data_IF_580764743843
#
_entry.id   IF_580764743843
#
_cell.length_a   1.000
_cell.length_b   1.000
_cell.length_c   1.000
_cell.angle_alpha   90.00
_cell.angle_beta   90.00
_cell.angle_gamma   90.00
#
_symmetry.space_group_name_H-M   'P 1'
#
loop_
_entity.id
_entity.type
_entity.pdbx_description
1 polymer ?
#
# COMPACT_ATOMS: atom_id res chain seq x y z
N UNK A 1 15.46 -30.82 -12.17
CA UNK A 1 14.85 -30.25 -12.60
C UNK A 1 14.29 -29.26 -11.92
N UNK A 2 14.18 -28.00 -12.90
CA UNK A 2 14.06 -26.49 -12.00
C UNK A 2 12.63 -25.93 -12.33
N UNK A 3 11.58 -25.71 -11.47
CA UNK A 3 10.52 -25.54 -11.25
C UNK A 3 10.53 -23.98 -11.51
N UNK A 4 9.93 -23.69 -12.79
CA UNK A 4 10.01 -22.09 -13.03
C UNK A 4 8.33 -22.05 -12.61
N UNK A 5 8.00 -21.12 -11.49
CA UNK A 5 6.57 -20.67 -11.57
C UNK A 5 6.41 -19.85 -12.70
N UNK A 6 5.39 -19.47 -13.03
CA UNK A 6 4.83 -18.55 -13.44
C UNK A 6 4.55 -17.12 -13.21
N UNK A 7 4.56 -15.67 -13.76
CA UNK A 7 4.10 -14.51 -13.06
C UNK A 7 3.68 -14.68 -11.52
N UNK A 8 3.67 -13.67 -10.68
CA UNK A 8 3.36 -13.73 -9.55
C UNK A 8 1.99 -12.79 -9.68
N UNK A 9 1.29 -13.42 -8.64
CA UNK A 9 -0.35 -12.16 -8.74
C UNK A 9 -0.11 -11.65 -7.74
N UNK A 10 0.56 -11.52 -6.75
CA UNK A 10 0.31 -10.26 -6.24
C UNK A 10 1.58 -9.97 -5.81
N UNK A 11 2.09 -8.42 -5.48
CA UNK A 11 3.16 -8.19 -4.25
C UNK A 11 2.84 -7.21 -3.49
N UNK A 12 3.23 -7.16 -2.48
CA UNK A 12 3.16 -6.77 -1.62
C UNK A 12 4.84 -6.70 -0.91
N UNK A 13 4.59 -5.05 -0.23
CA UNK A 13 5.66 -4.86 1.18
C UNK A 13 5.30 -4.48 2.30
N UNK A 14 5.67 -5.30 3.21
CA UNK A 14 5.11 -4.89 4.75
C UNK A 14 6.57 -4.22 5.68
N UNK A 15 5.93 -3.06 6.19
CA UNK A 15 6.99 -1.85 6.67
C UNK A 15 6.97 -2.79 8.22
N UNK A 16 7.98 -2.89 9.26
CA UNK A 16 7.07 -2.98 11.19
C UNK A 16 6.82 -1.60 11.40
N UNK A 17 6.03 -1.52 12.10
CA UNK A 17 5.72 -0.22 12.92
C UNK A 17 6.18 -0.55 14.61
N UNK A 18 7.17 -1.34 14.80
CA UNK A 18 7.80 -1.26 15.59
C UNK A 18 7.25 -0.12 17.05
N UNK A 19 7.50 0.68 16.61
CA UNK A 19 7.21 2.43 17.98
C UNK A 19 5.82 1.81 18.41
N UNK A 20 4.98 1.48 17.32
CA UNK A 20 3.41 1.13 17.41
C UNK A 20 3.22 -0.32 18.41
N UNK A 21 4.07 -1.02 18.68
CA UNK A 21 3.71 -2.57 18.97
C UNK A 21 4.26 -2.17 20.69
N UNK A 22 3.01 -2.33 21.98
CA UNK A 22 3.44 -1.92 22.93
C UNK A 22 4.18 -3.39 23.59
N UNK A 23 3.78 -4.39 23.35
CA UNK A 23 4.32 -6.01 24.00
C UNK A 23 5.52 -5.48 23.32
N UNK A 24 6.31 -5.48 21.87
CA UNK A 24 7.42 -5.51 21.86
C UNK A 24 8.51 -4.56 22.85
N UNK A 25 7.87 -3.29 23.39
CA UNK A 25 8.39 -2.35 24.31
C UNK A 25 8.63 -2.96 25.46
N UNK A 26 7.24 -3.40 25.85
CA UNK A 26 7.65 -4.10 27.25
C UNK A 26 8.12 -5.17 26.80
N UNK A 27 8.64 -6.38 26.47
CA UNK A 27 9.16 -7.45 27.06
C UNK A 27 10.44 -6.99 26.47
N UNK A 28 10.91 -6.15 25.79
CA UNK A 28 12.56 -5.74 26.00
C UNK A 28 12.69 -5.19 27.41
N UNK A 29 11.59 -4.15 28.09
CA UNK A 29 11.98 -3.76 29.06
C UNK A 29 11.87 -4.39 29.97
N UNK A 30 11.25 -5.99 30.18
CA UNK A 30 11.19 -6.68 31.20
C UNK A 30 12.75 -7.55 30.98
N UNK A 31 13.39 -7.33 30.10
CA UNK A 31 14.66 -8.23 30.00
C UNK A 31 15.92 -7.23 30.89
N UNK A 32 15.70 -6.24 31.18
CA UNK A 32 16.30 -4.69 31.56
C UNK A 32 15.47 -4.80 32.97
N UNK A 33 14.50 -5.54 33.44
CA UNK A 33 14.05 -5.78 35.15
C UNK A 33 13.06 -4.55 34.74
N UNK A 34 12.85 -3.83 34.17
CA UNK A 34 12.00 -2.44 34.47
C UNK A 34 10.54 -3.20 33.51
N UNK A 35 9.42 -3.17 34.40
CA UNK A 35 8.18 -3.69 34.05
C UNK A 35 7.53 -2.39 33.41
N UNK A 36 6.58 -2.44 32.05
CA UNK A 36 5.70 -1.77 31.85
C UNK A 36 4.57 -2.13 31.25
N UNK A 37 3.70 -2.16 31.51
CA UNK A 37 1.77 -2.38 31.08
C UNK A 37 1.64 -1.20 29.55
N UNK A 38 0.99 -2.15 29.10
CA UNK A 38 0.85 -1.12 27.58
C UNK A 38 0.64 -0.03 27.78
N UNK A 39 -0.51 0.76 28.78
CA UNK A 39 -0.55 1.70 29.00
C UNK A 39 0.77 3.22 29.28
N UNK A 40 1.33 2.16 30.18
CA UNK A 40 2.91 2.80 30.28
C UNK A 40 3.46 3.64 28.65
N UNK A 41 3.69 2.36 27.75
CA UNK A 41 4.13 2.56 26.61
C UNK A 41 3.12 3.22 25.56
N UNK A 42 1.81 3.43 25.80
CA UNK A 42 1.15 4.50 25.32
C UNK A 42 1.33 5.91 25.34
N UNK A 43 1.81 6.07 26.70
CA UNK A 43 2.02 7.50 27.43
C UNK A 43 3.38 7.83 26.91
N UNK A 44 4.65 7.19 26.32
CA UNK A 44 5.92 7.30 25.98
C UNK A 44 5.98 7.96 24.30
N UNK A 45 6.82 9.24 24.82
CA UNK A 45 7.01 10.07 23.43
C UNK A 45 7.82 8.75 22.74
N UNK A 46 7.99 9.35 21.19
CA UNK A 46 8.42 8.82 20.31
C UNK A 46 9.92 8.25 20.55
N UNK A 47 10.57 9.48 21.18
CA UNK A 47 11.74 9.14 21.66
C UNK A 47 12.21 7.95 22.69
N UNK A 48 11.35 7.91 23.64
CA UNK A 48 11.50 7.08 24.47
C UNK A 48 11.33 5.95 24.02
N UNK A 49 10.43 5.43 23.14
CA UNK A 49 9.70 4.40 22.87
C UNK A 49 11.37 3.74 21.47
N UNK A 50 11.94 4.87 20.67
CA UNK A 50 12.97 4.55 20.17
C UNK A 50 14.18 4.06 20.89
N UNK A 51 14.29 4.80 22.08
CA UNK A 51 15.47 4.33 23.11
C UNK A 51 15.42 3.17 23.56
N UNK A 52 13.82 2.69 23.72
CA UNK A 52 14.29 1.16 23.95
C UNK A 52 13.82 0.12 22.98
N UNK A 53 13.80 0.03 21.67
CA UNK A 53 13.53 -0.56 20.66
C UNK A 53 15.33 -1.01 20.19
N UNK A 54 16.03 0.90 20.83
CA UNK A 54 17.61 0.57 20.13
C UNK A 54 18.39 -0.35 21.34
N UNK A 55 17.75 -0.49 22.26
CA UNK A 55 18.52 -1.22 24.01
C UNK A 55 18.20 -2.06 23.35
N UNK A 56 17.57 -3.05 22.93
CA UNK A 56 17.89 -4.26 22.32
C UNK A 56 17.25 -4.64 20.81
N UNK A 57 17.91 -4.42 19.36
CA UNK A 57 17.92 -4.83 18.63
C UNK A 57 17.49 -6.10 18.18
N UNK A 58 18.15 -7.14 18.82
CA UNK A 58 17.83 -8.55 19.02
C UNK A 58 16.30 -9.20 18.87
N UNK A 59 15.91 -8.56 20.32
CA UNK A 59 14.75 -8.84 20.45
C UNK A 59 13.51 -7.93 19.65
N UNK A 60 13.76 -6.90 18.91
CA UNK A 60 12.93 -6.05 18.35
C UNK A 60 12.99 -6.81 16.71
N UNK A 61 14.01 -7.47 16.41
CA UNK A 61 13.84 -8.18 15.33
C UNK A 61 13.95 -9.64 15.02
N UNK A 62 13.74 -10.00 15.92
CA UNK A 62 12.78 -11.58 16.91
C UNK A 62 11.49 -11.37 16.57
N UNK A 63 10.86 -10.05 17.54
CA UNK A 63 9.67 -9.90 16.97
C UNK A 63 9.03 -9.53 15.73
N UNK A 64 10.10 -9.00 15.49
CA UNK A 64 9.40 -8.88 13.46
C UNK A 64 8.76 -10.05 12.96
N UNK A 65 10.22 -10.84 12.94
CA UNK A 65 10.39 -12.36 12.77
C UNK A 65 8.55 -13.17 12.88
N UNK A 66 8.69 -12.68 14.08
CA UNK A 66 7.47 -13.37 14.53
C UNK A 66 5.95 -13.55 13.81
N UNK A 67 6.23 -11.90 14.12
CA UNK A 67 5.10 -11.10 12.99
C UNK A 67 4.37 -11.60 12.12
N UNK A 68 5.63 -11.71 11.00
CA UNK A 68 5.97 -12.06 9.93
C UNK A 68 5.34 -13.39 9.87
N UNK A 69 6.11 -14.66 10.31
CA UNK A 69 5.59 -15.64 10.85
C UNK A 69 4.10 -15.57 10.69
N UNK A 70 3.21 -14.98 11.69
CA UNK A 70 2.42 -15.19 11.82
C UNK A 70 1.19 -14.75 10.60
N UNK A 71 1.77 -13.70 10.27
CA UNK A 71 0.95 -12.95 9.18
C UNK A 71 1.36 -13.83 7.37
N UNK A 72 2.34 -14.80 7.59
CA UNK A 72 2.06 -16.01 6.29
C UNK A 72 1.05 -17.19 6.97
N UNK A 73 0.94 -17.29 8.40
CA UNK A 73 0.08 -18.25 8.74
C UNK A 73 -1.37 -17.75 8.94
N UNK A 74 -1.63 -16.92 9.32
CA UNK A 74 -3.32 -15.87 9.40
C UNK A 74 -3.71 -15.43 8.26
N UNK A 75 -2.49 -14.72 7.22
CA UNK A 75 -3.10 -13.76 6.35
C UNK A 75 -3.15 -14.90 4.82
N UNK A 76 -1.85 -14.84 5.09
CA UNK A 76 -1.35 -15.64 3.55
C UNK A 76 -1.97 -17.02 3.18
N UNK A 77 -1.61 -18.09 4.27
CA UNK A 77 -2.25 -19.24 4.15
C UNK A 77 -3.96 -19.47 4.80
N UNK A 78 -3.97 -18.79 5.50
CA UNK A 78 -5.48 -18.13 5.86
C UNK A 78 -7.04 -18.29 4.85
N UNK A 79 -5.99 -17.83 3.62
CA UNK A 79 -6.84 -17.98 2.52
C UNK A 79 -7.12 -16.08 2.17
N UNK A 80 -7.22 -14.96 2.80
CA UNK A 80 -7.80 -13.75 2.83
C UNK A 80 -7.07 -12.89 1.55
N UNK A 81 -6.26 -13.42 0.83
CA UNK A 81 -5.72 -13.21 -1.00
C UNK A 81 -5.87 -14.28 -1.95
N UNK A 82 -7.28 -15.18 -1.44
CA UNK A 82 -7.56 -16.37 -1.90
C UNK A 82 -6.42 -17.56 -1.33
N UNK A 83 -6.28 -18.53 -2.35
CA UNK A 83 -5.47 -19.38 -2.11
C UNK A 83 -4.09 -19.63 -2.93
N UNK A 84 -3.43 -19.10 -1.76
CA UNK A 84 -1.54 -19.17 -2.38
C UNK A 84 -1.13 -19.94 -2.68
N UNK A 85 -0.67 -20.56 -3.85
CA UNK A 85 0.35 -21.73 -4.11
C UNK A 85 1.17 -21.83 -3.51
N UNK A 86 1.96 -20.42 -3.46
CA UNK A 86 3.36 -19.91 -3.04
C UNK A 86 4.00 -18.97 -2.82
N UNK A 87 4.67 -18.45 -2.35
CA UNK A 87 5.25 -17.35 -1.82
C UNK A 87 7.20 -17.03 -1.98
N UNK A 88 7.32 -15.71 -1.97
CA UNK A 88 8.75 -15.62 -1.51
C UNK A 88 9.06 -14.34 -1.29
N UNK A 89 9.98 -14.18 0.05
CA UNK A 89 10.10 -13.06 0.13
C UNK A 89 11.36 -12.32 0.61
N UNK A 90 11.89 -11.41 0.63
CA UNK A 90 12.83 -10.86 1.13
C UNK A 90 12.99 -9.83 2.35
N UNK A 91 13.91 -10.02 3.39
CA UNK A 91 13.52 -8.59 4.49
C UNK A 91 15.14 -7.94 4.19
N UNK A 92 14.92 -7.06 3.77
CA UNK A 92 15.48 -5.85 3.46
C UNK A 92 15.82 -4.81 5.02
N UNK A 93 16.93 -4.39 5.49
CA UNK A 93 16.94 -3.40 6.11
C UNK A 93 17.42 -2.20 5.32
N UNK A 94 16.62 -1.13 5.77
CA UNK A 94 17.08 0.29 5.22
C UNK A 94 17.94 1.11 6.69
N UNK A 95 18.68 1.59 6.33
CA UNK A 95 19.33 2.62 7.05
C UNK A 95 18.67 3.34 8.25
N UNK A 96 17.77 2.99 8.55
CA UNK A 96 16.56 3.94 9.63
C UNK A 96 16.13 2.71 10.95
N UNK A 97 16.55 1.58 10.34
CA UNK A 97 16.31 1.04 11.81
C UNK A 97 15.66 -0.78 11.71
N UNK A 98 14.52 -0.75 11.43
CA UNK A 98 13.55 -1.38 11.17
C UNK A 98 13.68 -2.19 10.31
N UNK A 99 12.83 -3.86 9.94
CA UNK A 99 13.55 -4.64 8.71
C UNK A 99 12.37 -4.23 8.60
N UNK A 100 12.02 -4.66 6.72
CA UNK A 100 10.79 -4.56 5.69
C UNK A 100 10.95 -5.63 5.13
N UNK A 101 10.04 -6.21 4.31
CA UNK A 101 9.84 -7.13 3.52
C UNK A 101 9.10 -6.64 2.09
N UNK A 102 9.71 -7.16 0.99
CA UNK A 102 9.28 -7.40 -0.13
C UNK A 102 8.85 -8.86 -0.75
N UNK A 103 7.38 -9.11 -0.64
CA UNK A 103 6.76 -10.47 -0.69
C UNK A 103 6.24 -10.77 -2.49
N UNK A 104 6.54 -11.66 -3.15
CA UNK A 104 5.78 -11.91 -4.16
C UNK A 104 4.73 -13.11 -3.81
N UNK A 105 3.48 -13.16 -4.34
CA UNK A 105 2.55 -14.66 -3.95
C UNK A 105 2.01 -15.05 -5.39
N UNK A 106 1.85 -16.33 -5.41
CA UNK A 106 1.21 -16.97 -6.48
C UNK A 106 -0.25 -17.41 -6.74
N UNK A 107 -1.48 -17.65 -6.75
CA UNK A 107 -2.49 -16.95 -6.29
C UNK A 107 -2.99 -18.58 -7.29
N UNK A 108 -3.46 -19.97 -6.76
CA UNK A 108 -4.10 -20.66 -7.88
C UNK A 108 -5.79 -20.29 -8.43
N UNK A 109 -6.44 -19.14 -7.62
CA UNK A 109 -7.61 -19.04 -7.98
C UNK A 109 -7.24 -17.22 -8.71
N UNK A 110 -6.04 -16.80 -9.47
CA UNK A 110 -5.96 -15.76 -10.05
C UNK A 110 -6.05 -16.61 -11.79
N UNK A 111 -6.99 -15.60 -12.54
CA UNK A 111 -6.82 -15.80 -13.95
C UNK A 111 -5.61 -15.55 -14.27
N UNK A 112 -5.47 -16.61 -16.15
CA UNK A 112 -4.63 -15.95 -16.64
C UNK A 112 -4.58 -14.88 -17.12
N UNK A 113 -3.17 -13.84 -17.14
CA UNK A 113 -3.32 -12.43 -18.14
C UNK A 113 -3.35 -12.36 -18.99
N UNK A 114 -2.72 -13.28 -20.24
CA UNK A 114 -3.10 -13.48 -21.50
C UNK A 114 -4.38 -13.89 -22.17
N UNK A 115 -4.99 -14.76 -21.64
CA UNK A 115 -6.15 -15.31 -22.47
C UNK A 115 -7.71 -14.32 -21.42
N UNK A 116 -7.24 -13.86 -20.20
CA UNK A 116 -8.40 -13.51 -19.86
C UNK A 116 -9.20 -12.00 -20.28
N UNK A 117 -10.36 -11.41 -19.94
CA UNK A 117 -10.80 -10.26 -20.57
C UNK A 117 -10.55 -9.48 -19.25
N UNK A 118 -9.70 -7.94 -19.61
CA UNK A 118 -10.17 -7.29 -18.81
C UNK A 118 -11.07 -6.92 -17.33
N UNK A 119 -12.01 -7.60 -17.78
CA UNK A 119 -12.89 -7.29 -16.74
C UNK A 119 -12.99 -8.45 -15.52
N UNK A 120 -12.90 -9.65 -16.41
CA UNK A 120 -12.51 -10.87 -15.34
C UNK A 120 -11.45 -10.63 -14.29
N UNK A 121 -9.80 -9.89 -14.82
CA UNK A 121 -8.64 -9.53 -14.37
C UNK A 121 -9.44 -8.24 -13.02
N UNK A 122 -10.42 -7.41 -13.92
CA UNK A 122 -10.58 -6.19 -12.79
C UNK A 122 -11.19 -7.29 -11.32
N UNK A 123 -12.50 -7.67 -11.54
CA UNK A 123 -14.13 -8.57 -11.15
C UNK A 123 -12.72 -8.91 -9.94
N UNK A 124 -11.40 -10.20 -9.80
CA UNK A 124 -10.91 -10.45 -9.26
C UNK A 124 -10.19 -9.84 -8.68
N UNK A 125 -9.32 -8.60 -9.19
CA UNK A 125 -8.72 -7.87 -8.19
C UNK A 125 -9.60 -7.02 -7.20
N UNK A 126 -10.74 -6.02 -7.37
CA UNK A 126 -11.68 -6.10 -6.48
C UNK A 126 -12.40 -6.56 -5.34
N UNK A 127 -12.24 -8.33 -5.77
CA UNK A 127 -12.84 -9.29 -4.39
C UNK A 127 -11.78 -9.06 -3.02
N UNK A 128 -10.67 -8.65 -3.64
CA UNK A 128 -9.20 -8.69 -2.77
C UNK A 128 -8.82 -7.22 -2.22
N UNK A 129 -9.04 -5.76 -2.75
CA UNK A 129 -8.27 -4.93 -2.67
C UNK A 129 -9.29 -3.72 -3.19
N UNK A 130 -9.62 -3.06 -2.13
CA UNK A 130 -10.78 -1.87 -2.56
C UNK A 130 -9.17 -0.88 -1.70
N UNK A 131 -10.03 0.14 -2.94
CA UNK A 131 -10.00 2.41 -2.30
C UNK A 131 -10.41 2.73 -1.94
N UNK A 132 -12.38 1.88 -1.14
CA UNK A 132 -13.16 2.70 -0.60
C UNK A 132 -12.68 3.17 1.16
N UNK A 133 -12.68 4.23 1.47
CA UNK A 133 -13.01 4.65 2.53
C UNK A 133 -14.41 4.22 3.54
N UNK A 134 -14.49 3.09 4.21
CA UNK A 134 -15.68 2.26 5.05
C UNK A 134 -16.32 4.21 5.63
N UNK A 135 -17.54 4.36 5.86
CA UNK A 135 -18.09 4.80 6.57
C UNK A 135 -17.98 4.80 8.10
N UNK A 136 -17.12 5.80 9.20
CA UNK A 136 -17.18 5.61 10.45
C UNK A 136 -18.04 5.41 11.28
N UNK A 137 -19.52 5.33 10.88
CA UNK A 137 -20.60 4.26 11.65
C UNK A 137 -20.46 2.82 11.36
N UNK A 138 -20.10 2.63 10.34
CA UNK A 138 -19.74 0.95 9.72
C UNK A 138 -18.96 0.48 10.64
N UNK A 139 -18.09 1.13 10.54
CA UNK A 139 -16.41 0.27 11.07
C UNK A 139 -15.58 1.28 11.25
N UNK A 140 -15.30 1.99 12.86
CA UNK A 140 -14.73 2.87 13.38
C UNK A 140 -13.53 2.18 13.35
N UNK A 141 -12.74 0.91 13.27
CA UNK A 141 -11.64 0.38 13.46
C UNK A 141 -11.04 0.39 11.92
N UNK A 142 -11.57 -0.02 11.22
CA UNK A 142 -11.43 0.21 9.62
C UNK A 142 -10.71 1.75 9.08
N UNK A 143 -12.35 2.13 9.87
CA UNK A 143 -12.13 3.23 9.01
C UNK A 143 -10.73 4.38 9.63
N UNK A 144 -10.17 4.28 10.95
CA UNK A 144 -9.11 4.81 11.33
C UNK A 144 -7.61 4.21 11.06
N UNK A 145 -7.77 2.82 11.08
CA UNK A 145 -6.88 2.40 10.11
C UNK A 145 -6.46 2.96 8.92
N UNK A 146 -7.29 2.69 8.14
CA UNK A 146 -7.54 2.94 5.97
C UNK A 146 -7.21 4.52 6.30
N UNK A 147 -7.76 5.65 7.32
CA UNK A 147 -7.09 7.00 7.68
C UNK A 147 -5.80 7.38 7.61
N UNK A 148 -5.33 6.47 8.88
CA UNK A 148 -3.90 6.69 9.36
C UNK A 148 -2.85 5.64 8.51
N UNK A 149 -3.25 5.16 8.16
CA UNK A 149 -1.53 3.95 7.30
C UNK A 149 -2.30 3.93 5.83
N UNK A 150 -3.25 3.76 5.25
CA UNK A 150 -3.52 3.97 3.89
C UNK A 150 -3.57 4.92 2.74
N UNK A 151 -3.72 6.35 3.69
CA UNK A 151 -3.48 7.44 3.17
C UNK A 151 -1.86 8.09 3.00
N UNK A 152 -2.28 8.73 1.93
CA UNK A 152 -0.55 9.34 1.30
C UNK A 152 -1.10 10.94 2.31
N UNK A 153 -0.14 11.11 3.31
CA UNK A 153 -0.19 12.57 3.96
C UNK A 153 1.30 13.36 3.13
N UNK A 154 1.23 14.50 2.82
CA UNK A 154 1.89 15.26 2.69
C UNK A 154 3.09 15.91 3.93
N UNK A 155 4.51 14.79 3.78
CA UNK A 155 5.67 14.80 4.61
C UNK A 155 6.78 15.88 4.33
N UNK A 156 7.70 16.31 4.76
CA UNK A 156 9.09 16.47 4.52
C UNK A 156 9.42 15.94 3.15
N UNK A 157 9.15 14.55 3.46
CA UNK A 157 9.92 13.46 2.07
C UNK A 157 8.93 13.69 1.31
N UNK A 158 8.21 14.24 0.71
CA UNK A 158 7.73 14.07 -0.46
C UNK A 158 7.72 15.31 -0.83
N UNK A 159 7.73 16.73 -0.29
CA UNK A 159 7.86 17.88 -0.39
C UNK A 159 9.25 18.10 -0.64
N UNK A 160 10.45 17.23 -0.85
CA UNK A 160 12.16 17.84 -0.34
C UNK A 160 12.77 18.68 -1.91
N UNK A 161 12.01 18.42 -2.53
CA UNK A 161 11.97 18.84 -4.40
C UNK A 161 11.26 19.72 -4.69
N UNK A 162 10.60 20.74 -3.88
CA UNK A 162 9.45 21.14 -3.87
C UNK A 162 8.15 21.40 -3.57
N UNK A 163 7.47 22.17 -4.33
CA UNK A 163 5.62 22.51 -3.83
C UNK A 163 5.06 21.48 -3.87
N UNK A 164 5.70 20.33 -5.88
CA UNK A 164 5.04 19.48 -6.11
C UNK A 164 5.46 18.29 -5.29
N UNK A 165 4.65 17.54 -4.92
CA UNK A 165 4.54 16.10 -4.67
C UNK A 165 5.72 15.33 -5.12
N UNK A 166 6.74 14.51 -5.13
CA UNK A 166 7.83 13.99 -5.34
C UNK A 166 7.28 12.54 -5.71
N UNK A 167 6.45 12.25 -5.37
CA UNK A 167 5.69 10.48 -6.05
C UNK A 167 4.46 10.85 -6.55
N UNK A 168 4.05 12.55 -7.15
CA UNK A 168 2.74 12.36 -7.82
C UNK A 168 2.03 12.05 -7.50
N UNK A 169 1.58 12.61 -6.23
CA UNK A 169 0.10 12.49 -5.50
C UNK A 169 -0.40 13.88 -5.49
N UNK A 170 -2.00 13.81 -5.86
CA UNK A 170 -2.50 12.95 -6.11
C UNK A 170 -2.66 12.22 -7.26
N UNK A 171 -2.95 11.12 -7.44
CA UNK A 171 -2.95 10.25 -8.59
C UNK A 171 -4.17 10.68 -9.35
N UNK A 172 -4.23 10.40 -10.36
CA UNK A 172 -5.01 10.50 -11.61
C UNK A 172 -6.58 9.51 -10.99
N UNK A 173 -7.29 10.24 -10.42
CA UNK A 173 -8.88 9.14 -10.10
C UNK A 173 -9.29 8.16 -11.03
N UNK A 174 -9.86 6.89 -10.36
CA UNK A 174 -10.64 5.79 -10.95
C UNK A 174 -11.53 5.59 -10.85
N UNK A 175 -12.89 5.60 -11.26
CA UNK A 175 -13.98 4.47 -10.72
C UNK A 175 -14.25 3.68 -10.81
N UNK A 176 -13.12 3.00 -11.41
CA UNK A 176 -12.69 1.38 -11.51
C UNK A 176 -11.36 0.74 -11.74
N UNK A 177 -11.28 -0.08 -11.50
CA UNK A 177 -10.15 -0.80 -12.02
C UNK A 177 -9.87 -0.98 -13.29
N UNK A 178 -8.13 -0.46 -13.85
CA UNK A 178 -8.03 -0.09 -15.19
C UNK A 178 -6.52 -1.08 -15.13
N UNK A 179 -7.00 -1.95 -16.49
CA UNK A 179 -5.60 -3.52 -16.21
C UNK A 179 -4.35 -2.64 -17.63
N UNK A 180 -3.43 -2.40 -16.93
CA UNK A 180 -2.40 -1.84 -17.86
C UNK A 180 -1.85 -3.04 -19.09
N UNK A 181 -2.13 -3.18 -20.15
CA UNK A 181 -1.33 -4.08 -20.77
C UNK A 181 0.22 -3.53 -21.53
N UNK A 182 0.99 -4.13 -21.62
CA UNK A 182 2.28 -3.58 -21.93
C UNK A 182 2.35 -3.55 -23.33
N UNK A 183 2.61 -2.40 -24.56
CA UNK A 183 2.67 -2.73 -25.53
C UNK A 183 3.75 -3.43 -26.21
N UNK A 184 3.16 -4.03 -27.70
CA UNK A 184 4.17 -5.10 -27.95
C UNK A 184 5.55 -4.61 -28.37
N UNK A 185 6.68 -5.39 -27.90
CA UNK A 185 7.91 -4.52 -28.07
C UNK A 185 8.10 -3.54 -29.35
N UNK A 186 8.18 -2.21 -29.36
CA UNK A 186 8.73 -1.76 -30.79
C UNK A 186 7.61 -0.76 -30.59
N UNK A 187 6.36 -0.42 -30.36
CA UNK A 187 5.32 0.32 -30.43
C UNK A 187 5.54 1.49 -29.58
N UNK A 188 5.75 2.52 -30.53
CA UNK A 188 5.96 4.11 -29.79
C UNK A 188 4.42 4.07 -29.52
N UNK A 189 3.71 4.18 -28.53
CA UNK A 189 2.42 5.33 -28.52
C UNK A 189 3.36 7.05 -28.03
N UNK A 190 2.44 7.62 -28.79
CA UNK A 190 2.49 9.41 -28.60
C UNK A 190 2.00 9.09 -27.23
N UNK A 191 2.72 10.00 -25.90
CA UNK A 191 2.22 10.31 -24.75
C UNK A 191 1.85 11.85 -24.53
N UNK A 192 1.88 12.61 -25.68
CA UNK A 192 2.13 14.02 -25.42
C UNK A 192 0.79 14.51 -24.99
N UNK A 193 -0.09 13.69 -25.58
CA UNK A 193 -2.20 14.18 -25.38
C UNK A 193 -2.35 13.49 -24.24
N UNK A 194 -1.97 12.01 -24.34
CA UNK A 194 -2.34 11.77 -22.48
C UNK A 194 -1.94 12.19 -21.68
N UNK A 195 -0.51 12.59 -21.27
CA UNK A 195 0.00 13.75 -20.36
C UNK A 195 -0.45 15.24 -20.07
N UNK A 196 -0.98 15.90 -21.01
CA UNK A 196 -1.58 16.59 -21.31
C UNK A 196 -2.98 16.60 -20.45
N UNK A 197 -3.40 15.92 -21.14
CA UNK A 197 -5.04 15.49 -20.05
C UNK A 197 -4.98 15.07 -18.99
N UNK A 198 -4.00 14.30 -18.20
CA UNK A 198 -3.49 13.75 -17.05
C UNK A 198 -3.29 15.25 -16.28
N UNK A 199 -2.79 15.83 -17.28
CA UNK A 199 -2.23 17.11 -15.93
C UNK A 199 -3.24 18.36 -15.93
N UNK A 200 -4.25 18.11 -16.66
CA UNK A 200 -5.57 19.23 -16.73
C UNK A 200 -6.37 19.05 -15.56
N UNK A 201 -6.36 17.66 -15.35
CA UNK A 201 -7.46 16.53 -13.99
C UNK A 201 -6.56 17.20 -13.16
N UNK A 202 -5.14 16.36 -12.70
CA UNK A 202 -4.03 16.91 -11.76
C UNK A 202 -4.59 18.57 -11.64
N UNK A 203 -4.06 19.65 -12.15
CA UNK A 203 -4.42 20.68 -11.96
C UNK A 203 -5.70 21.63 -11.35
N UNK A 204 -6.68 20.73 -11.86
CA UNK A 204 -8.12 20.48 -11.54
C UNK A 204 -8.20 20.38 -10.38
N UNK A 205 -8.12 19.35 -9.98
CA UNK A 205 -7.60 18.61 -8.50
C UNK A 205 -7.17 19.08 -7.24
N UNK A 206 -6.23 20.19 -7.79
CA UNK A 206 -5.23 21.24 -6.91
C UNK A 206 -5.68 22.50 -6.62
N UNK A 207 -6.22 23.00 -7.78
CA UNK A 207 -6.68 24.27 -7.76
C UNK A 207 -8.57 24.28 -6.71
N UNK A 208 -9.22 23.33 -6.55
CA UNK A 208 -10.57 23.18 -6.63
C UNK A 208 -10.54 22.70 -5.28
N UNK A 209 -11.58 22.11 -4.48
CA UNK A 209 -12.37 21.38 -3.20
C UNK A 209 -12.88 20.49 -4.13
N UNK A 210 -12.57 19.10 -4.41
CA UNK A 210 -13.18 18.33 -4.81
C UNK A 210 -13.59 16.86 -4.10
N UNK A 211 -12.90 17.18 -3.13
CA UNK A 211 -12.73 16.00 -2.03
C UNK A 211 -14.31 14.95 -2.25
N UNK A 212 -15.64 15.97 -2.18
CA UNK A 212 -16.76 15.39 -2.84
C UNK A 212 -17.54 15.11 -3.94
N UNK A 213 -16.56 15.45 -4.81
CA UNK A 213 -16.89 15.42 -6.51
C UNK A 213 -17.04 14.14 -6.73
N UNK A 214 -17.95 13.73 -7.72
CA UNK A 214 -17.23 12.42 -8.33
C UNK A 214 -16.42 12.73 -9.44
N UNK A 215 -15.98 11.41 -10.20
CA UNK A 215 -15.21 11.36 -11.28
C UNK A 215 -15.12 12.40 -12.21
N UNK A 216 -16.98 12.27 -12.64
CA UNK A 216 -17.52 13.19 -13.82
C UNK A 216 -17.71 14.18 -13.67
N UNK A 217 -18.07 14.96 -12.54
CA UNK A 217 -17.95 15.93 -12.06
C UNK A 217 -16.40 16.67 -12.38
N UNK A 218 -15.67 16.36 -11.54
CA UNK A 218 -13.90 16.64 -11.81
C UNK A 218 -13.68 16.75 -13.84
N UNK A 219 -14.14 15.89 -14.23
CA UNK A 219 -13.76 15.77 -15.65
C UNK A 219 -15.00 17.06 -16.35
N UNK A 220 -15.64 17.46 -15.90
CA UNK A 220 -16.55 18.22 -16.24
C UNK A 220 -16.41 19.77 -15.98
N UNK A 221 -15.56 20.26 -14.88
CA UNK A 221 -14.60 20.97 -14.32
C UNK A 221 -13.48 21.14 -15.36
N UNK A 222 -12.57 19.87 -15.43
CA UNK A 222 -11.62 20.11 -16.44
C UNK A 222 -11.79 20.83 -17.95
N UNK A 223 -12.85 20.21 -18.11
CA UNK A 223 -13.43 20.10 -19.43
C UNK A 223 -12.75 19.27 -20.62
N UNK A 224 -12.80 17.79 -19.50
CA UNK A 224 -12.21 16.34 -20.75
C UNK A 224 -13.36 15.79 -20.47
N UNK A 225 -13.66 14.76 -21.86
CA UNK A 225 -14.63 13.84 -21.99
C UNK A 225 -13.88 12.83 -21.26
N UNK A 226 -14.63 11.72 -20.57
CA UNK A 226 -14.67 10.47 -20.20
C UNK A 226 -13.61 9.74 -20.84
N UNK A 227 -14.00 9.54 -21.73
CA UNK A 227 -13.57 7.95 -23.05
C UNK A 227 -12.03 9.10 -23.64
N UNK A 228 -11.74 9.94 -23.38
CA UNK A 228 -10.57 10.38 -23.80
C UNK A 228 -9.53 10.85 -22.40
N UNK A 229 -9.96 11.01 -21.01
CA UNK A 229 -9.50 10.42 -20.02
C UNK A 229 -9.10 8.93 -19.99
N UNK A 230 -10.31 8.17 -20.03
CA UNK A 230 -10.17 6.67 -19.50
C UNK A 230 -8.87 6.12 -20.63
N UNK A 231 -8.55 6.70 -21.85
CA UNK A 231 -7.27 6.47 -23.24
C UNK A 231 -6.47 6.90 -22.24
N UNK A 232 -6.50 7.73 -21.79
CA UNK A 232 -5.04 8.83 -21.38
C UNK A 232 -4.81 7.88 -20.05
N UNK A 233 -5.43 7.23 -18.56
CA UNK A 233 -4.93 6.66 -18.05
C UNK A 233 -3.89 5.63 -18.12
#
# INVERSE_FOLDING_TARGET
MIKQLRPFTWFLTLSAADLRYPETISIIADQFNVKLEKEDVENMSWDERCSWIRKNPITAARQFDYRVQQFIRLVIKGGVLGNISDYYYRVEFQQRGSPHIHMVLWSSDAPDFEPANEQVIADFVDSYISCNLPEEEDDEELYSLVNSLQRHVHSHTCRKTGKKCRFGYPRPPSDRTVICRVNKKGEKRDTSKPKELLHAVFDTIMDQNVADLTLKEVLTLANIPYDDYIYAL
#
